data_IF_172419425357
#
_entry.id   IF_172419425357
#
_cell.length_a   1.000
_cell.length_b   1.000
_cell.length_c   1.000
_cell.angle_alpha   90.00
_cell.angle_beta   90.00
_cell.angle_gamma   90.00
#
_symmetry.space_group_name_H-M   'P 1'
#
loop_
_entity.id
_entity.type
_entity.pdbx_description
1 polymer ?
#
# COMPACT_ATOMS: atom_id res chain seq x y z
N UNK A 1 19.81 2.30 -37.77
CA UNK A 1 19.94 2.39 -36.41
C UNK A 1 18.52 2.46 -35.92
N UNK A 2 18.20 1.23 -35.35
CA UNK A 2 16.68 0.39 -34.38
C UNK A 2 17.23 0.86 -33.45
N UNK A 3 16.60 1.77 -32.62
CA UNK A 3 16.29 1.85 -31.05
C UNK A 3 15.86 1.00 -30.57
N UNK A 4 16.31 0.03 -29.43
CA UNK A 4 16.11 -1.11 -28.72
C UNK A 4 14.27 -1.28 -28.10
N UNK A 5 13.67 -1.41 -28.26
CA UNK A 5 12.42 -2.04 -27.83
C UNK A 5 12.56 -3.03 -26.44
N UNK A 6 13.99 -3.65 -26.47
CA UNK A 6 14.14 -5.26 -25.64
C UNK A 6 14.58 -5.26 -24.52
N UNK A 7 15.26 -3.69 -24.01
CA UNK A 7 16.02 -3.53 -22.75
C UNK A 7 14.42 -3.53 -21.46
N UNK A 8 13.96 -2.72 -22.00
CA UNK A 8 13.22 -2.15 -20.80
C UNK A 8 11.75 -3.23 -20.62
N UNK A 9 11.64 -4.07 -22.13
CA UNK A 9 10.72 -5.63 -21.60
C UNK A 9 11.60 -6.34 -20.57
N UNK A 10 12.81 -6.30 -20.33
CA UNK A 10 13.52 -7.41 -19.40
C UNK A 10 13.79 -7.00 -18.23
N UNK A 11 13.81 -5.95 -18.05
CA UNK A 11 13.52 -4.65 -16.39
C UNK A 11 12.23 -5.32 -16.01
N UNK A 12 11.12 -5.20 -16.91
CA UNK A 12 9.64 -5.35 -15.77
C UNK A 12 9.28 -6.84 -15.33
N UNK A 13 9.71 -7.26 -16.28
CA UNK A 13 9.66 -8.96 -15.74
C UNK A 13 10.29 -9.38 -15.05
N UNK A 14 11.49 -9.12 -14.70
CA UNK A 14 12.60 -8.73 -13.90
C UNK A 14 11.65 -8.99 -12.92
N UNK A 15 11.30 -7.24 -12.76
CA UNK A 15 10.57 -7.02 -11.63
C UNK A 15 9.16 -7.54 -10.98
N UNK A 16 8.60 -8.26 -11.93
CA UNK A 16 7.61 -9.00 -11.47
C UNK A 16 7.73 -10.21 -10.92
N UNK A 17 8.89 -10.80 -11.73
CA UNK A 17 8.99 -12.03 -11.05
C UNK A 17 10.05 -12.07 -9.83
N UNK A 18 10.34 -11.02 -9.19
CA UNK A 18 10.89 -10.41 -8.05
C UNK A 18 9.53 -10.23 -7.00
N UNK A 19 8.75 -9.53 -7.24
CA UNK A 19 7.81 -8.80 -6.69
C UNK A 19 6.88 -10.12 -6.25
N UNK A 20 6.90 -11.32 -7.22
CA UNK A 20 6.38 -12.70 -7.01
C UNK A 20 6.76 -13.44 -6.41
N UNK A 21 8.35 -13.69 -6.27
CA UNK A 21 9.00 -14.49 -5.03
C UNK A 21 9.11 -13.33 -3.89
N UNK A 22 8.89 -12.38 -3.63
CA UNK A 22 8.84 -11.78 -2.35
C UNK A 22 7.69 -11.57 -1.85
N UNK A 23 6.40 -12.27 -2.47
CA UNK A 23 4.57 -11.75 -2.29
C UNK A 23 4.84 -13.23 -1.35
N UNK A 24 5.58 -14.67 -2.20
CA UNK A 24 5.26 -15.60 -1.43
C UNK A 24 6.25 -15.87 -0.09
N UNK A 25 7.51 -15.21 0.12
CA UNK A 25 8.33 -15.29 1.09
C UNK A 25 7.84 -14.46 2.03
N UNK A 26 7.41 -13.36 1.67
CA UNK A 26 7.24 -12.40 2.92
C UNK A 26 5.65 -11.92 2.65
N UNK A 27 4.60 -12.49 2.41
CA UNK A 27 3.61 -12.71 2.41
C UNK A 27 2.67 -11.48 2.98
N UNK A 28 3.27 -11.53 4.29
CA UNK A 28 2.52 -9.70 5.23
C UNK A 28 3.75 -8.77 5.58
N UNK A 29 3.94 -7.60 5.28
CA UNK A 29 5.02 -6.90 6.41
C UNK A 29 4.57 -6.02 6.39
N UNK A 30 4.85 -5.55 7.48
CA UNK A 30 4.56 -4.48 8.30
C UNK A 30 3.39 -3.50 7.67
N UNK A 31 2.17 -3.53 9.14
CA UNK A 31 1.36 -2.16 9.08
C UNK A 31 2.36 -0.87 9.35
N UNK A 32 2.28 -0.22 8.10
CA UNK A 32 3.08 1.09 8.55
C UNK A 32 2.16 2.72 8.68
N UNK A 33 2.14 3.25 9.88
CA UNK A 33 1.44 4.42 9.47
C UNK A 33 2.06 5.50 8.81
N UNK A 34 1.51 6.23 8.13
CA UNK A 34 2.07 7.78 7.82
C UNK A 34 2.74 8.70 8.68
N UNK A 35 3.90 8.92 8.25
CA UNK A 35 4.46 10.11 9.46
C UNK A 35 3.72 11.13 9.10
N UNK A 36 3.44 11.22 10.53
CA UNK A 36 2.57 12.47 10.93
C UNK A 36 3.25 14.04 11.06
N UNK A 37 2.67 15.02 10.54
CA UNK A 37 3.12 16.74 10.24
C UNK A 37 2.60 17.69 11.17
N UNK A 38 2.29 18.67 11.22
CA UNK A 38 1.54 19.65 11.44
C UNK A 38 0.37 19.56 11.42
N UNK A 39 -0.61 20.34 12.61
CA UNK A 39 -1.92 20.04 12.32
C UNK A 39 -2.67 20.13 10.90
N UNK A 40 -2.21 21.44 10.22
CA UNK A 40 -2.53 21.81 9.15
C UNK A 40 -2.51 20.57 7.79
N UNK A 41 -1.44 20.18 7.96
CA UNK A 41 -1.12 19.26 7.09
C UNK A 41 -1.85 18.28 7.16
N UNK A 42 -2.02 18.14 8.31
CA UNK A 42 -2.64 16.56 9.32
C UNK A 42 -4.07 16.43 8.77
N UNK A 43 -4.63 17.80 8.68
CA UNK A 43 -5.96 17.87 8.65
C UNK A 43 -6.08 17.75 7.34
N UNK A 44 -5.18 18.65 6.24
CA UNK A 44 -5.27 18.55 5.23
C UNK A 44 -5.27 16.64 4.64
N UNK A 45 -4.46 16.01 4.57
CA UNK A 45 -4.04 14.35 4.49
C UNK A 45 -5.40 13.83 4.77
N UNK A 46 -5.79 13.95 5.98
CA UNK A 46 -6.88 13.43 6.44
C UNK A 46 -8.44 14.07 5.58
N UNK A 47 -8.50 15.23 5.40
CA UNK A 47 -9.62 14.92 4.48
C UNK A 47 -9.34 14.00 3.01
N UNK A 48 -8.03 14.19 2.57
CA UNK A 48 -7.94 14.00 1.34
C UNK A 48 -8.05 11.88 1.41
N UNK A 49 -7.55 11.58 2.17
CA UNK A 49 -8.06 10.44 2.32
C UNK A 49 -9.50 9.79 2.93
N UNK A 50 -10.00 10.83 3.69
CA UNK A 50 -11.38 10.28 3.76
C UNK A 50 -12.22 10.80 2.53
N UNK A 51 -11.90 11.78 1.59
CA UNK A 51 -12.88 12.23 0.41
C UNK A 51 -12.22 10.57 -0.86
N UNK A 52 -10.96 10.05 -0.85
CA UNK A 52 -10.55 9.08 -1.34
C UNK A 52 -11.80 7.72 -0.33
N UNK A 53 -11.37 7.09 0.73
CA UNK A 53 -12.31 6.64 1.15
C UNK A 53 -14.17 6.95 0.54
N UNK A 54 -14.31 7.73 0.58
CA UNK A 54 -15.54 8.03 0.23
C UNK A 54 -16.15 7.65 -1.70
N UNK A 55 -15.20 7.69 -2.05
CA UNK A 55 -14.79 7.88 -3.49
C UNK A 55 -15.13 6.15 -3.88
N UNK A 56 -14.57 5.34 -3.31
CA UNK A 56 -14.15 3.72 -3.23
C UNK A 56 -15.35 3.13 -2.94
N UNK A 57 -16.36 3.11 -3.93
CA UNK A 57 -17.83 3.00 -3.57
C UNK A 57 -18.21 0.96 -3.95
N UNK A 58 -17.33 0.39 -4.53
CA UNK A 58 -17.47 -0.68 -4.51
C UNK A 58 -16.60 -1.50 -3.19
N UNK A 59 -16.52 -3.32 -3.14
CA UNK A 59 -15.37 -3.68 -2.45
C UNK A 59 -14.35 -4.36 -3.50
N UNK A 60 -13.28 -4.50 -3.30
CA UNK A 60 -12.62 -5.19 -4.35
C UNK A 60 -10.88 -4.29 -4.53
N UNK A 61 -10.66 -4.37 -5.50
CA UNK A 61 -9.15 -3.63 -6.00
C UNK A 61 -9.76 -2.84 -7.42
N UNK A 62 -10.83 -2.82 -7.81
CA UNK A 62 -11.47 -2.04 -9.07
C UNK A 62 -11.65 -0.18 -8.51
N UNK A 63 -12.13 -0.02 -7.50
CA UNK A 63 -13.36 1.22 -7.59
C UNK A 63 -11.98 1.95 -6.12
N UNK A 64 -10.64 1.28 -5.88
CA UNK A 64 -9.86 1.94 -4.88
C UNK A 64 -9.42 3.44 -5.44
N UNK A 65 -9.66 4.52 -4.77
CA UNK A 65 -9.59 5.87 -5.52
C UNK A 65 -8.82 6.76 -4.84
N UNK A 66 -7.90 7.44 -5.32
CA UNK A 66 -6.88 8.29 -4.55
C UNK A 66 -7.31 9.74 -5.26
N UNK A 67 -6.89 10.45 -4.40
CA UNK A 67 -6.58 12.32 -3.72
C UNK A 67 -5.49 12.74 -4.29
N UNK A 68 -5.05 14.06 -4.87
CA UNK A 68 -4.56 14.93 -4.71
C UNK A 68 -4.80 16.15 -4.52
N UNK A 69 -4.26 17.27 -4.55
CA UNK A 69 -4.35 18.62 -4.30
C UNK A 69 -3.33 19.34 -5.05
N UNK A 70 -3.84 19.72 -6.07
CA UNK A 70 -3.03 20.94 -7.18
C UNK A 70 -3.62 22.04 -6.59
N UNK A 71 -2.12 23.10 -6.11
CA UNK A 71 -2.02 24.58 -6.48
C UNK A 71 -2.01 24.36 -8.07
N UNK A 72 -3.27 25.85 -8.52
CA UNK A 72 -3.22 26.35 -9.87
C UNK A 72 -3.26 27.80 -9.71
N UNK A 73 -1.98 28.73 -9.25
CA UNK A 73 -2.28 29.88 -9.46
C UNK A 73 -3.07 29.81 -7.97
N UNK A 74 -3.66 31.18 -7.92
CA UNK A 74 -4.87 30.98 -6.74
C UNK A 74 -5.63 29.92 -6.32
N UNK A 75 -5.94 29.25 -7.21
CA UNK A 75 -6.98 28.18 -7.10
C UNK A 75 -6.36 26.82 -6.45
N UNK A 76 -7.15 25.74 -6.29
CA UNK A 76 -7.53 24.50 -5.38
C UNK A 76 -7.92 23.30 -6.85
N UNK A 77 -7.06 22.83 -6.88
CA UNK A 77 -8.04 21.53 -8.25
C UNK A 77 -8.03 20.41 -6.97
N UNK A 78 -8.86 19.60 -7.23
CA UNK A 78 -8.78 18.26 -6.03
C UNK A 78 -8.86 17.52 -7.24
N UNK A 79 -7.97 16.63 -7.72
CA UNK A 79 -7.84 15.28 -8.22
C UNK A 79 -7.91 14.31 -7.57
N UNK A 80 -8.66 13.13 -8.49
CA UNK A 80 -9.19 11.82 -9.00
C UNK A 80 -8.30 10.75 -9.07
N UNK A 81 -8.29 9.56 -8.93
CA UNK A 81 -7.44 8.86 -9.50
C UNK A 81 -8.57 7.44 -9.27
N UNK A 82 -8.95 6.42 -9.58
CA UNK A 82 -9.24 5.25 -9.41
C UNK A 82 -8.73 4.14 -10.13
N UNK A 83 -8.13 2.88 -9.76
CA UNK A 83 -7.33 1.67 -10.29
C UNK A 83 -7.99 1.01 -11.43
N UNK A 84 -9.80 1.33 -11.91
CA UNK A 84 -9.96 1.41 -13.26
C UNK A 84 -10.92 2.89 -13.81
N UNK A 85 -10.29 3.80 -13.25
CA UNK A 85 -10.76 4.87 -13.90
C UNK A 85 -12.03 5.76 -12.83
N UNK A 86 -12.22 6.71 -12.81
CA UNK A 86 -13.35 7.73 -12.16
C UNK A 86 -14.78 7.57 -12.73
N UNK A 87 -15.81 7.46 -12.22
CA UNK A 87 -17.15 6.84 -12.88
C UNK A 87 -17.44 8.32 -13.04
N UNK A 88 -18.30 8.84 -13.66
CA UNK A 88 -19.28 9.69 -13.80
C UNK A 88 -19.94 10.57 -12.55
N UNK A 89 -20.56 9.48 -12.10
CA UNK A 89 -21.32 9.41 -10.95
C UNK A 89 -20.94 9.64 -9.25
N UNK A 90 -19.26 9.02 -9.43
CA UNK A 90 -18.26 9.31 -8.18
C UNK A 90 -17.36 11.11 -8.06
N UNK A 91 -17.25 11.34 -9.44
CA UNK A 91 -17.00 12.74 -9.80
C UNK A 91 -18.04 13.96 -9.12
N UNK A 92 -19.05 13.70 -9.76
CA UNK A 92 -20.41 14.12 -9.74
C UNK A 92 -20.92 14.37 -7.92
N UNK A 93 -20.82 12.79 -7.52
CA UNK A 93 -20.85 12.70 -6.03
C UNK A 93 -19.65 13.75 -4.68
N UNK A 94 -18.82 13.66 -5.63
CA UNK A 94 -17.60 14.34 -4.90
C UNK A 94 -17.97 15.66 -5.37
N UNK A 95 -17.97 16.47 -5.74
CA UNK A 95 -18.46 17.93 -6.33
C UNK A 95 -19.53 18.14 -5.26
N UNK A 96 -20.38 17.54 -5.13
CA UNK A 96 -21.91 17.84 -4.39
C UNK A 96 -21.41 17.69 -3.05
N UNK A 97 -20.84 16.70 -2.68
CA UNK A 97 -19.91 16.34 -1.36
C UNK A 97 -19.22 17.44 -0.96
N UNK A 98 -18.00 18.17 -1.26
CA UNK A 98 -17.82 19.34 -1.37
C UNK A 98 -18.27 20.43 -1.00
N UNK A 99 -19.71 21.24 -1.91
CA UNK A 99 -20.81 21.79 -1.95
C UNK A 99 -20.94 21.69 -0.54
N UNK A 100 -21.59 20.70 -0.02
CA UNK A 100 -22.38 20.48 1.36
C UNK A 100 -21.28 20.47 2.42
N UNK A 101 -20.01 20.31 2.36
CA UNK A 101 -18.78 20.87 3.16
C UNK A 101 -18.47 21.95 3.14
N UNK A 102 -19.10 22.71 2.27
CA UNK A 102 -18.81 24.38 2.41
C UNK A 102 -19.23 25.02 3.12
N UNK A 103 -20.78 24.49 3.07
CA UNK A 103 -22.39 24.80 4.46
C UNK A 103 -22.06 24.80 5.57
N UNK A 104 -20.97 23.76 6.22
CA UNK A 104 -20.42 23.24 7.92
C UNK A 104 -20.09 24.55 8.31
N UNK A 105 -20.79 24.79 9.40
CA UNK A 105 -20.88 25.78 10.30
C UNK A 105 -21.07 24.90 11.78
N UNK A 106 -20.35 25.56 13.20
CA UNK A 106 -20.48 24.61 14.23
C UNK A 106 -22.08 24.63 14.64
N UNK A 107 -23.11 25.49 14.52
CA UNK A 107 -24.76 25.14 14.85
C UNK A 107 -24.96 23.89 14.47
N UNK A 108 -24.81 23.22 12.65
CA UNK A 108 -25.34 23.07 11.92
C UNK A 108 -24.96 21.43 11.39
N UNK A 109 -23.44 21.31 12.61
CA UNK A 109 -22.40 20.12 11.68
C UNK A 109 -23.52 18.57 11.87
N UNK A 110 -24.20 18.42 13.26
CA UNK A 110 -24.81 17.34 12.83
C UNK A 110 -25.89 17.25 12.05
N UNK A 111 -26.16 18.11 11.57
CA UNK A 111 -27.45 17.73 10.40
C UNK A 111 -26.51 17.82 8.83
N UNK A 112 -25.46 18.60 8.80
CA UNK A 112 -24.95 18.27 7.32
C UNK A 112 -24.08 16.67 7.40
N UNK A 113 -23.73 16.84 8.90
CA UNK A 113 -22.82 15.72 9.08
C UNK A 113 -24.22 13.85 8.54
N UNK A 114 -25.43 14.13 8.73
CA UNK A 114 -26.26 13.17 8.79
C UNK A 114 -26.57 13.46 7.02
N UNK A 115 -26.64 14.57 6.65
CA UNK A 115 -26.77 14.40 5.17
C UNK A 115 -25.69 13.72 4.21
N UNK A 116 -24.58 14.36 4.41
CA UNK A 116 -23.10 13.62 3.66
C UNK A 116 -23.41 12.27 4.12
N UNK A 117 -23.53 11.82 5.15
CA UNK A 117 -23.85 10.08 5.61
C UNK A 117 -24.59 9.33 4.65
N UNK A 118 -25.75 10.34 4.56
CA UNK A 118 -26.87 9.46 3.57
C UNK A 118 -26.46 9.53 2.29
N UNK A 119 -25.64 10.80 1.21
CA UNK A 119 -25.51 10.40 -0.11
C UNK A 119 -24.36 9.79 -0.19
N UNK A 120 -23.47 9.49 1.28
CA UNK A 120 -22.11 8.36 0.85
C UNK A 120 -22.70 7.11 0.97
N UNK A 121 -23.43 6.75 1.68
CA UNK A 121 -24.40 5.68 1.71
C UNK A 121 -25.23 4.86 1.06
N UNK A 122 -25.56 6.39 -0.23
CA UNK A 122 -26.40 5.34 -1.29
C UNK A 122 -25.87 5.53 -2.58
N UNK A 123 -24.33 6.11 -2.73
CA UNK A 123 -23.75 5.57 -3.81
C UNK A 123 -22.61 4.30 -3.77
N UNK A 124 -22.56 4.00 -2.10
CA UNK A 124 -21.77 2.93 -1.10
C UNK A 124 -22.22 2.12 -1.23
N UNK A 125 -23.80 1.64 -1.50
CA UNK A 125 -24.53 0.70 -1.42
C UNK A 125 -23.63 -0.72 -1.65
N UNK A 126 -23.30 -1.00 -2.68
CA UNK A 126 -22.48 -2.26 -2.70
C UNK A 126 -21.70 -2.74 -2.04
N UNK A 127 -21.20 -1.70 -1.92
CA UNK A 127 -19.84 -1.74 -0.65
C UNK A 127 -19.88 -2.16 0.45
N UNK A 128 -21.54 -1.50 1.14
CA UNK A 128 -22.02 -1.41 2.58
C UNK A 128 -22.69 -2.91 2.49
N UNK A 129 -23.46 -3.17 1.49
CA UNK A 129 -24.19 -4.57 1.61
C UNK A 129 -22.97 -5.57 1.48
N UNK A 130 -22.23 -5.80 0.82
CA UNK A 130 -20.41 -6.49 0.84
C UNK A 130 -20.83 -6.77 2.36
N UNK A 131 -20.19 -5.48 3.26
CA UNK A 131 -20.00 -5.93 4.48
C UNK A 131 -20.53 -5.71 5.46
N UNK A 132 -21.91 -5.67 5.69
CA UNK A 132 -23.34 -6.00 5.91
C UNK A 132 -23.43 -7.58 5.91
N UNK A 133 -23.22 -8.38 4.28
CA UNK A 133 -23.82 -9.84 4.77
C UNK A 133 -22.47 -10.34 5.41
N UNK A 134 -21.55 -10.08 5.28
CA UNK A 134 -20.15 -10.65 5.73
C UNK A 134 -20.15 -10.72 7.56
N UNK A 135 -20.64 -9.48 7.98
CA UNK A 135 -20.96 -9.03 9.02
C UNK A 135 -21.93 -10.08 10.13
N UNK A 136 -23.37 -10.10 9.28
CA UNK A 136 -24.58 -11.43 9.55
C UNK A 136 -24.13 -12.41 9.09
N UNK A 137 -23.42 -13.00 8.42
CA UNK A 137 -22.71 -14.53 8.80
C UNK A 137 -21.86 -14.26 9.73
N UNK A 138 -20.41 -13.76 9.91
CA UNK A 138 -19.92 -13.66 11.03
C UNK A 138 -20.59 -13.95 12.54
N UNK A 139 -21.71 -13.22 12.07
CA UNK A 139 -22.60 -13.46 14.07
C UNK A 139 -23.68 -14.35 13.69
N UNK A 140 -23.80 -15.23 12.66
CA UNK A 140 -24.67 -16.39 12.38
C UNK A 140 -26.18 -15.32 12.73
N UNK A 141 -26.69 -14.42 11.81
CA UNK A 141 -27.63 -14.15 11.89
C UNK A 141 -28.32 -14.16 10.17
N UNK A 142 -29.48 -14.22 10.26
CA UNK A 142 -29.59 -14.10 8.98
C UNK A 142 -29.91 -13.30 7.71
N UNK A 143 -28.86 -13.41 6.63
CA UNK A 143 -28.14 -12.73 5.46
C UNK A 143 -29.11 -11.98 5.27
N UNK A 144 -29.49 -10.48 5.63
CA UNK A 144 -30.44 -9.92 4.83
C UNK A 144 -29.75 -8.45 4.49
N UNK A 145 -29.80 -7.96 3.30
CA UNK A 145 -29.01 -6.17 3.07
C UNK A 145 -30.53 -5.36 3.31
N UNK A 146 -29.66 -4.22 4.26
CA UNK A 146 -31.00 -3.10 4.45
C UNK A 146 -31.11 -2.46 3.26
N UNK A 147 -32.28 -2.34 1.98
CA UNK A 147 -32.88 -1.54 1.38
C UNK A 147 -32.72 -0.57 1.52
N UNK A 148 -33.18 -0.20 2.75
CA UNK A 148 -33.70 1.45 3.29
C UNK A 148 -32.63 2.29 3.92
N UNK A 149 -31.60 3.04 3.15
CA UNK A 149 -30.86 4.52 3.43
C UNK A 149 -30.52 4.45 5.51
N UNK A 150 -31.81 4.75 5.86
CA UNK A 150 -32.21 4.80 6.96
C UNK A 150 -31.75 4.01 8.33
N UNK A 151 -31.88 2.50 7.74
CA UNK A 151 -31.35 1.57 8.73
C UNK A 151 -29.95 1.50 7.99
N UNK A 152 -29.34 1.19 7.07
CA UNK A 152 -28.01 1.70 6.56
C UNK A 152 -27.15 2.85 7.91
N UNK A 153 -27.83 3.73 7.90
CA UNK A 153 -27.19 4.85 8.51
C UNK A 153 -27.02 4.58 9.87
N UNK A 154 -27.99 3.87 10.27
CA UNK A 154 -28.30 3.07 11.92
C UNK A 154 -27.39 2.09 12.11
N UNK A 155 -27.15 1.39 11.32
CA UNK A 155 -26.05 -0.08 11.31
C UNK A 155 -24.51 0.31 11.13
N UNK A 156 -24.12 1.39 10.05
CA UNK A 156 -22.95 2.49 10.10
C UNK A 156 -22.84 3.06 11.35
N UNK A 157 -23.34 3.64 11.81
CA UNK A 157 -23.31 4.62 13.41
C UNK A 157 -23.11 3.72 14.39
N UNK A 158 -23.54 2.24 14.71
CA UNK A 158 -23.33 1.68 15.65
C UNK A 158 -21.89 0.85 15.61
N UNK A 159 -21.76 0.45 13.87
CA UNK A 159 -20.23 0.13 14.01
C UNK A 159 -19.17 1.52 13.84
N UNK A 160 -19.26 2.75 13.83
CA UNK A 160 -18.45 3.22 14.13
C UNK A 160 -18.80 3.42 15.64
N UNK A 161 -19.44 3.32 16.73
CA UNK A 161 -18.90 3.63 18.07
C UNK A 161 -18.41 2.60 18.79
N UNK A 162 -18.55 1.40 17.98
CA UNK A 162 -18.10 -0.11 18.20
C UNK A 162 -16.68 0.02 17.72
N UNK A 163 -16.29 0.78 17.21
CA UNK A 163 -15.09 0.71 16.64
C UNK A 163 -13.58 1.41 17.95
N UNK A 164 -14.15 1.95 19.45
CA UNK A 164 -13.59 2.15 20.31
C UNK A 164 -13.73 0.74 21.53
N UNK A 165 -14.06 -0.27 20.75
CA UNK A 165 -14.06 -0.78 21.41
C UNK A 165 -13.20 -2.65 20.80
N UNK A 166 -11.88 -2.27 20.08
CA UNK A 166 -11.26 -3.29 19.51
C UNK A 166 -10.86 -4.70 20.43
N UNK A 167 -10.16 -4.24 21.52
CA UNK A 167 -9.47 -5.19 22.24
C UNK A 167 -10.76 -5.94 22.61
N UNK A 168 -11.67 -5.82 23.28
CA UNK A 168 -12.68 -6.44 23.45
C UNK A 168 -13.55 -7.58 22.64
N UNK A 169 -13.54 -7.06 21.38
CA UNK A 169 -13.91 -7.82 20.09
C UNK A 169 -12.66 -8.83 19.91
N UNK A 170 -11.77 -8.15 19.60
CA UNK A 170 -10.59 -8.99 19.53
C UNK A 170 -10.39 -10.28 20.22
N UNK A 171 -10.63 -9.98 21.42
CA UNK A 171 -10.56 -10.74 22.80
C UNK A 171 -11.44 -12.43 22.19
N UNK A 172 -12.59 -12.05 21.55
CA UNK A 172 -13.07 -13.59 21.19
C UNK A 172 -12.34 -14.16 20.22
N UNK A 173 -11.21 -14.14 19.99
CA UNK A 173 -10.47 -14.91 19.06
C UNK A 173 -10.64 -14.58 17.66
N UNK A 174 -10.09 -15.54 16.85
CA UNK A 174 -10.17 -15.56 15.20
C UNK A 174 -11.63 -14.60 14.61
N UNK A 175 -12.60 -15.47 15.32
CA UNK A 175 -14.38 -14.44 14.98
C UNK A 175 -14.35 -13.41 15.56
N UNK A 176 -13.44 -12.79 16.25
CA UNK A 176 -13.65 -11.18 16.50
C UNK A 176 -12.29 -11.02 15.96
N UNK A 177 -11.78 -11.17 15.56
CA UNK A 177 -10.95 -10.31 14.71
C UNK A 177 -11.70 -10.09 13.39
N UNK A 178 -11.82 -11.10 12.70
CA UNK A 178 -12.89 -11.10 11.58
C UNK A 178 -14.33 -10.00 11.86
N UNK A 179 -15.14 -10.20 12.68
CA UNK A 179 -16.08 -9.49 13.84
C UNK A 179 -15.81 -7.89 13.42
N UNK A 180 -14.39 -7.45 14.18
CA UNK A 180 -13.52 -5.90 14.06
C UNK A 180 -12.97 -5.47 12.76
N UNK A 181 -13.07 -6.54 11.99
CA UNK A 181 -12.49 -6.30 10.78
C UNK A 181 -13.65 -5.59 10.05
N UNK A 182 -15.24 -5.84 9.86
CA UNK A 182 -16.76 -5.89 9.15
C UNK A 182 -16.68 -4.46 9.82
N UNK A 183 -17.04 -4.73 11.70
CA UNK A 183 -17.14 -3.22 11.93
C UNK A 183 -16.95 -1.91 11.83
N UNK A 184 -15.09 -1.98 11.10
CA UNK A 184 -14.27 -1.18 11.16
C UNK A 184 -14.46 -0.88 9.82
N UNK A 185 -14.63 -1.39 8.82
CA UNK A 185 -14.77 -1.36 7.49
C UNK A 185 -16.77 -0.43 6.95
N UNK A 186 -17.43 -0.91 8.46
CA UNK A 186 -19.08 -0.84 7.80
C UNK A 186 -18.75 0.96 8.74
N UNK A 187 -18.02 1.27 9.92
CA UNK A 187 -17.79 2.58 10.91
C UNK A 187 -17.32 3.45 10.45
N UNK A 188 -16.31 3.01 9.42
CA UNK A 188 -15.66 3.97 8.49
C UNK A 188 -15.97 4.83 7.63
N UNK A 189 -17.24 4.77 7.06
CA UNK A 189 -17.97 6.28 6.35
C UNK A 189 -18.39 7.01 7.24
N UNK A 190 -19.31 7.20 8.40
CA UNK A 190 -19.18 7.71 9.30
C UNK A 190 -17.94 8.29 9.87
N UNK A 191 -17.20 7.83 9.67
CA UNK A 191 -15.71 8.27 10.28
C UNK A 191 -14.92 9.07 9.11
N UNK A 192 -15.07 8.76 8.16
CA UNK A 192 -14.60 9.87 6.82
C UNK A 192 -15.48 10.92 6.91
N UNK A 193 -16.82 10.92 6.90
CA UNK A 193 -17.64 12.23 7.45
C UNK A 193 -16.93 13.16 8.68
N UNK A 194 -17.06 12.42 9.26
CA UNK A 194 -16.82 13.00 10.57
C UNK A 194 -15.62 13.59 10.79
N UNK A 195 -14.25 13.24 9.78
CA UNK A 195 -13.19 13.93 9.55
C UNK A 195 -13.22 14.97 8.64
N UNK A 196 -14.64 14.95 6.98
CA UNK A 196 -14.86 15.89 6.64
C UNK A 196 -15.26 16.81 7.45
N UNK A 197 -16.41 16.74 7.97
CA UNK A 197 -17.16 18.06 8.75
C UNK A 197 -16.12 18.74 9.98
N UNK A 198 -15.29 17.83 10.47
CA UNK A 198 -14.37 18.58 11.70
C UNK A 198 -12.85 19.47 10.68
N UNK A 199 -12.50 19.48 9.44
CA UNK A 199 -11.96 19.89 8.63
C UNK A 199 -12.84 21.33 8.31
N UNK A 200 -13.93 20.81 7.37
CA UNK A 200 -14.67 21.76 6.97
C UNK A 200 -14.94 23.22 8.19
N UNK A 201 -15.11 22.72 9.30
CA UNK A 201 -15.14 23.60 10.72
C UNK A 201 -13.86 24.20 10.92
N UNK A 202 -13.13 23.89 11.22
CA UNK A 202 -11.83 24.24 11.90
C UNK A 202 -11.03 24.67 10.72
N UNK A 203 -10.47 24.49 9.23
CA UNK A 203 -9.89 24.81 8.46
C UNK A 203 -10.67 24.94 7.15
N UNK A 204 -11.65 26.08 7.42
CA UNK A 204 -12.24 26.48 6.29
C UNK A 204 -11.34 26.87 4.59
N UNK A 205 -10.64 27.18 5.01
CA UNK A 205 -9.64 27.40 3.70
C UNK A 205 -9.49 26.38 2.78
N UNK A 206 -9.31 25.06 3.51
CA UNK A 206 -8.96 24.04 3.02
C UNK A 206 -10.50 23.32 2.08
N UNK A 207 -11.11 24.41 2.08
CA UNK A 207 -13.11 23.27 1.31
C UNK A 207 -12.52 24.64 -0.02
N UNK A 208 -11.68 25.68 -0.11
CA UNK A 208 -11.62 26.66 -1.45
C UNK A 208 -11.16 25.65 -2.28
N UNK A 209 -11.83 24.51 -2.70
CA UNK A 209 -11.80 23.66 -4.15
C UNK A 209 -12.50 23.90 -4.82
N UNK A 210 -11.75 25.16 -6.13
CA UNK A 210 -12.41 25.51 -7.21
C UNK A 210 -12.96 24.09 -8.03
N UNK A 211 -11.95 23.53 -8.02
CA UNK A 211 -13.12 22.26 -9.58
C UNK A 211 -12.29 20.47 -8.55
N UNK A 212 -12.73 20.13 -9.62
CA UNK A 212 -12.59 18.21 -8.98
C UNK A 212 -12.34 17.62 -10.51
N UNK A 213 -10.92 17.63 -10.45
CA UNK A 213 -11.23 16.35 -12.07
C UNK A 213 -10.67 15.54 -12.23
N UNK A 214 -10.78 14.15 -13.01
CA UNK A 214 -9.76 12.81 -13.11
C UNK A 214 -8.95 12.81 -13.50
N UNK A 215 -8.20 11.74 -13.19
CA UNK A 215 -7.07 11.62 -14.06
C UNK A 215 -8.29 10.59 -15.40
N UNK A 216 -7.49 11.37 -16.92
CA UNK A 216 -7.82 10.50 -17.80
C UNK A 216 -7.69 9.29 -17.60
N UNK A 217 -8.29 7.82 -18.12
CA UNK A 217 -7.73 6.89 -18.13
C UNK A 217 -8.29 5.87 -19.00
N UNK A 218 -7.14 5.07 -19.70
CA UNK A 218 -6.94 4.45 -20.70
C UNK A 218 -7.09 2.80 -20.25
N UNK A 219 -7.58 1.86 -20.60
CA UNK A 219 -7.44 0.87 -20.49
C UNK A 219 -5.82 0.56 -21.13
N UNK A 220 -5.77 0.22 -22.43
CA UNK A 220 -4.70 0.03 -23.23
C UNK A 220 -3.20 0.35 -22.31
N UNK A 221 -3.53 1.75 -21.29
CA UNK A 221 -2.03 2.54 -21.05
C UNK A 221 -1.95 2.35 -18.97
N UNK A 222 -2.97 1.36 -18.97
CA UNK A 222 -3.20 1.26 -17.49
C UNK A 222 -3.24 -0.38 -17.10
N UNK A 223 -3.80 -1.00 -18.15
CA UNK A 223 -3.84 -2.81 -17.63
C UNK A 223 -2.88 -3.31 -18.77
N UNK A 224 -1.98 -4.40 -18.54
CA UNK A 224 -1.76 -5.44 -19.40
C UNK A 224 -2.12 -6.33 -18.64
N UNK A 225 -0.97 -7.59 -19.70
CA UNK A 225 -1.13 -9.26 -19.34
C UNK A 225 0.19 -9.07 -19.32
N UNK A 226 0.76 -9.73 -18.73
CA UNK A 226 1.88 -10.44 -18.20
C UNK A 226 2.00 -11.86 -18.23
N UNK A 227 3.03 -12.08 -19.01
CA UNK A 227 2.90 -14.08 -19.37
C UNK A 227 4.44 -14.20 -18.63
N UNK A 228 4.70 -15.02 -17.66
CA UNK A 228 6.06 -15.09 -17.47
C UNK A 228 6.03 -16.64 -17.72
N UNK A 229 7.55 -17.31 -18.31
CA UNK A 229 7.93 -18.35 -18.91
C UNK A 229 8.55 -19.34 -17.74
N UNK A 230 8.26 -20.39 -18.46
CA UNK A 230 8.82 -21.60 -17.03
C UNK A 230 10.63 -20.96 -16.44
N UNK A 231 10.87 -21.01 -17.51
CA UNK A 231 12.80 -21.17 -17.57
C UNK A 231 12.80 -19.32 -16.59
N UNK A 232 12.17 -18.33 -16.26
CA UNK A 232 11.96 -17.14 -15.49
C UNK A 232 11.55 -17.82 -14.33
N UNK A 233 10.95 -18.67 -13.90
CA UNK A 233 10.72 -18.90 -12.66
C UNK A 233 11.37 -20.38 -11.55
N UNK A 234 12.38 -20.67 -11.99
CA UNK A 234 13.10 -20.88 -11.16
C UNK A 234 13.41 -20.31 -10.44
N UNK A 235 13.28 -20.62 -8.82
CA UNK A 235 13.43 -19.55 -7.52
C UNK A 235 14.71 -19.67 -6.94
N UNK A 236 16.08 -21.04 -7.83
CA UNK A 236 17.16 -20.90 -7.37
C UNK A 236 17.94 -20.13 -8.35
N UNK A 237 17.11 -19.75 -9.23
CA UNK A 237 17.82 -19.10 -10.09
C UNK A 237 17.76 -17.81 -10.30
N UNK A 238 16.63 -17.20 -9.83
CA UNK A 238 16.45 -15.73 -9.47
C UNK A 238 17.04 -15.46 -8.01
N UNK A 239 17.05 -16.41 -6.97
CA UNK A 239 17.89 -15.88 -6.06
C UNK A 239 19.21 -15.59 -6.03
N UNK A 240 20.17 -16.87 -6.93
CA UNK A 240 21.27 -16.92 -7.70
C UNK A 240 21.35 -15.66 -8.50
N UNK A 241 20.89 -14.65 -9.23
CA UNK A 241 20.70 -13.71 -10.10
C UNK A 241 20.85 -12.37 -8.97
N UNK A 242 20.61 -12.50 -8.21
CA UNK A 242 20.02 -11.25 -6.67
C UNK A 242 21.18 -11.30 -6.34
N UNK A 243 21.69 -12.52 -6.12
CA UNK A 243 23.28 -12.14 -5.36
C UNK A 243 24.59 -11.86 -6.25
N UNK A 244 24.38 -12.31 -7.39
CA UNK A 244 25.51 -12.33 -8.57
C UNK A 244 25.29 -10.58 -9.50
N UNK A 245 24.10 -10.09 -9.23
CA UNK A 245 23.57 -9.00 -10.24
C UNK A 245 23.49 -7.43 -9.55
N UNK A 246 23.20 -7.99 -8.20
CA UNK A 246 22.60 -6.60 -7.80
C UNK A 246 23.74 -6.04 -7.06
N UNK A 247 25.37 -6.11 -7.11
CA UNK A 247 25.89 -5.90 -6.05
C UNK A 247 27.33 -5.95 -7.11
N UNK A 248 28.53 -4.77 -6.97
CA UNK A 248 29.33 -4.81 -7.56
C UNK A 248 30.76 -5.38 -7.49
N UNK A 249 31.52 -5.89 -8.05
CA UNK A 249 32.86 -6.54 -7.85
C UNK A 249 32.94 -7.16 -6.69
N UNK A 250 32.99 -8.64 -6.06
CA UNK A 250 33.93 -9.02 -5.02
C UNK A 250 33.91 -9.37 -3.87
N UNK A 251 32.69 -8.19 -3.12
CA UNK A 251 32.70 -7.74 -1.46
C UNK A 251 31.77 -8.73 -0.83
N UNK A 252 31.64 -9.72 -1.24
CA UNK A 252 30.58 -10.34 -0.63
C UNK A 252 30.07 -11.93 -0.75
N UNK A 253 30.95 -12.52 -1.44
CA UNK A 253 30.88 -13.54 -1.83
C UNK A 253 30.21 -14.75 -0.69
N UNK A 254 31.20 -14.51 0.99
CA UNK A 254 30.51 -14.89 2.05
C UNK A 254 28.90 -14.90 2.15
N UNK A 255 28.30 -14.16 1.62
CA UNK A 255 26.73 -13.95 2.07
C UNK A 255 25.87 -14.21 1.63
N UNK A 256 26.66 -14.53 -0.37
CA UNK A 256 25.92 -15.49 -1.06
C UNK A 256 25.66 -16.93 -0.72
N UNK A 257 25.69 -17.59 0.39
CA UNK A 257 26.04 -18.86 0.73
C UNK A 257 24.89 -18.86 2.45
N UNK A 258 25.15 -17.81 2.83
CA UNK A 258 24.12 -17.63 4.16
C UNK A 258 22.87 -16.97 3.41
N UNK A 259 22.66 -16.89 2.13
CA UNK A 259 21.31 -16.19 1.56
C UNK A 259 20.57 -17.54 0.82
N UNK A 260 21.54 -18.56 0.27
CA UNK A 260 21.02 -19.58 -0.10
C UNK A 260 20.81 -20.84 0.40
N UNK A 261 21.48 -20.79 1.90
CA UNK A 261 21.26 -21.55 2.86
C UNK A 261 19.51 -21.03 3.80
N UNK A 262 19.72 -19.73 4.00
CA UNK A 262 18.36 -19.21 4.49
C UNK A 262 17.03 -19.60 3.24
N UNK A 263 17.45 -19.62 2.34
CA UNK A 263 16.30 -19.26 0.74
C UNK A 263 16.04 -21.17 0.81
N UNK A 264 17.32 -22.29 0.86
CA UNK A 264 16.58 -23.59 0.79
C UNK A 264 16.10 -24.02 1.83
N UNK A 265 16.15 -23.53 3.10
CA UNK A 265 15.36 -23.85 4.18
C UNK A 265 13.86 -22.71 4.26
N UNK A 266 13.69 -22.17 3.53
CA UNK A 266 12.09 -21.45 3.35
C UNK A 266 11.57 -22.30 2.04
N UNK A 267 12.24 -22.62 1.17
CA UNK A 267 11.83 -23.51 0.36
C UNK A 267 11.04 -24.89 0.48
N UNK A 268 11.85 -25.32 1.53
CA UNK A 268 11.41 -27.09 2.24
C UNK A 268 10.19 -26.55 2.92
N UNK A 269 9.96 -25.31 4.00
CA UNK A 269 8.73 -24.80 4.60
C UNK A 269 7.61 -24.96 3.33
N UNK A 270 7.98 -24.11 2.33
CA UNK A 270 6.86 -23.54 1.60
C UNK A 270 6.66 -24.10 0.05
N UNK A 271 7.33 -25.15 -0.17
CA UNK A 271 7.44 -25.28 -1.27
C UNK A 271 7.24 -23.69 -2.48
N UNK A 272 8.12 -23.59 -2.97
CA UNK A 272 8.15 -22.21 -3.80
C UNK A 272 7.83 -22.57 -5.23
N UNK A 273 8.31 -23.14 -5.45
CA UNK A 273 8.42 -23.71 -7.09
C UNK A 273 7.05 -23.39 -7.68
N UNK A 274 6.13 -24.51 -7.15
CA UNK A 274 4.87 -24.23 -7.99
C UNK A 274 4.06 -23.28 -7.55
N UNK A 275 4.50 -22.88 -6.39
CA UNK A 275 3.80 -21.41 -6.21
C UNK A 275 4.15 -20.26 -6.76
N UNK A 276 4.84 -20.19 -7.52
CA UNK A 276 5.81 -19.17 -8.55
C UNK A 276 4.91 -19.64 -9.77
N UNK A 277 4.85 -20.44 -9.98
CA UNK A 277 4.60 -21.37 -11.78
C UNK A 277 3.01 -21.37 -11.83
N UNK A 278 1.99 -20.97 -10.38
CA UNK A 278 0.60 -21.00 -10.61
C UNK A 278 0.61 -19.85 -11.13
N UNK A 279 -0.99 -19.64 -12.33
CA UNK A 279 -1.23 -18.37 -12.51
C UNK A 279 -0.27 -17.36 -13.81
N UNK A 280 0.28 -18.11 -14.49
CA UNK A 280 1.73 -17.72 -15.05
C UNK A 280 1.68 -16.80 -16.11
N UNK A 281 -0.17 -15.92 -16.81
CA UNK A 281 -0.33 -14.56 -16.98
C UNK A 281 -1.67 -14.44 -16.33
N UNK A 282 -1.13 -12.84 -16.10
CA UNK A 282 -2.02 -12.19 -15.18
C UNK A 282 -2.10 -10.91 -15.78
N UNK A 283 -3.34 -9.93 -15.39
CA UNK A 283 -3.77 -9.08 -15.65
C UNK A 283 -3.25 -7.99 -14.68
N UNK A 284 -1.66 -7.43 -14.94
CA UNK A 284 -1.21 -6.20 -13.95
C UNK A 284 -2.07 -4.80 -14.54
N UNK A 285 -1.83 -3.90 -13.17
CA UNK A 285 -2.80 -2.35 -13.42
C UNK A 285 -1.70 -1.76 -12.74
N UNK A 286 -2.10 -0.68 -13.33
CA UNK A 286 -1.17 1.02 -12.60
C UNK A 286 -2.34 0.98 -11.72
N UNK A 287 -2.41 1.35 -10.52
CA UNK A 287 -2.70 1.80 -9.17
C UNK A 287 -2.87 3.18 -9.06
N UNK A 288 -4.20 3.83 -8.40
CA UNK A 288 -4.61 4.97 -8.42
C UNK A 288 -3.39 6.12 -7.88
N UNK A 289 -2.63 5.33 -7.00
CA UNK A 289 -1.79 6.36 -6.12
C UNK A 289 -0.61 6.68 -7.18
N UNK A 290 -0.32 5.85 -8.05
CA UNK A 290 0.37 5.97 -8.62
C UNK A 290 0.21 6.53 -9.86
N UNK A 291 -1.37 6.81 -10.50
CA UNK A 291 -1.78 7.17 -11.47
C UNK A 291 -1.97 9.01 -11.27
N UNK A 292 -2.07 9.44 -9.93
CA UNK A 292 -1.51 10.71 -9.86
C UNK A 292 -0.37 10.99 -9.42
N UNK A 293 0.55 10.22 -9.09
CA UNK A 293 1.32 10.35 -8.90
C UNK A 293 2.39 10.67 -10.38
N UNK A 294 2.50 9.79 -11.21
CA UNK A 294 2.50 10.27 -12.58
C UNK A 294 2.22 11.38 -13.50
N UNK A 295 0.75 11.84 -13.37
CA UNK A 295 0.59 12.98 -13.63
C UNK A 295 0.97 14.47 -13.26
N UNK A 296 1.32 14.38 -11.76
CA UNK A 296 2.06 15.29 -11.11
C UNK A 296 3.34 15.59 -11.66
N UNK A 297 3.68 14.57 -11.51
CA UNK A 297 5.61 14.20 -11.99
C UNK A 297 5.57 14.55 -13.40
N UNK A 298 4.76 14.30 -14.64
CA UNK A 298 4.77 14.53 -16.06
C UNK A 298 4.63 15.90 -16.40
N UNK A 299 3.45 16.51 -15.67
CA UNK A 299 2.53 17.95 -15.90
C UNK A 299 3.31 19.26 -15.33
N UNK A 300 4.39 18.44 -14.24
CA UNK A 300 4.99 19.75 -13.17
C UNK A 300 4.05 20.12 -12.31
N UNK A 301 3.23 19.55 -12.28
CA UNK A 301 1.80 20.43 -10.85
C UNK A 301 2.31 20.48 -9.51
N UNK A 302 2.06 21.53 -9.14
CA UNK A 302 2.03 21.92 -7.75
C UNK A 302 1.47 21.50 -7.17
N UNK A 303 1.84 20.66 -5.68
CA UNK A 303 1.10 20.15 -4.62
C UNK A 303 1.02 21.25 -3.58
N UNK A 304 -0.39 21.20 -3.21
CA UNK A 304 -0.90 22.61 -2.63
C UNK A 304 -0.05 22.54 -0.99
N UNK A 305 0.43 23.37 -0.69
CA UNK A 305 1.50 23.62 0.73
C UNK A 305 2.60 22.71 0.57
N UNK A 306 3.07 22.55 -0.17
CA UNK A 306 4.14 21.91 -0.42
C UNK A 306 4.12 20.27 -0.39
N UNK A 307 2.71 20.26 0.10
CA UNK A 307 2.72 18.57 0.64
C UNK A 307 2.48 17.75 -0.12
N UNK A 308 3.46 16.86 -0.82
CA UNK A 308 3.37 16.05 -2.24
C UNK A 308 2.62 14.81 -1.67
N UNK A 309 1.40 14.75 -0.96
CA UNK A 309 0.95 13.97 -0.32
C UNK A 309 -0.35 13.38 -1.51
N UNK A 310 -0.62 12.06 -1.41
CA UNK A 310 -1.46 11.26 -2.28
C UNK A 310 -2.03 10.24 -1.11
N UNK A 311 -3.30 11.23 -0.92
CA UNK A 311 -4.46 10.19 -0.36
C UNK A 311 -4.63 9.27 -1.09
N UNK A 312 -5.43 8.26 0.01
CA UNK A 312 -6.00 6.87 -0.74
C UNK A 312 -6.94 5.99 0.19
N UNK A 313 -7.84 5.17 -0.69
CA UNK A 313 -9.61 4.89 0.38
C UNK A 313 -8.63 3.94 1.13
N UNK A 314 -7.31 3.37 1.37
CA UNK A 314 -7.19 2.24 1.80
C UNK A 314 -5.58 2.39 2.13
N UNK A 315 -4.42 1.99 2.66
CA UNK A 315 -3.01 1.94 2.51
C UNK A 315 -2.57 1.40 1.67
N UNK A 316 -1.36 2.01 0.95
CA UNK A 316 -0.59 1.84 -0.02
C UNK A 316 -0.70 0.23 0.00
N UNK A 317 -0.12 -0.82 -1.27
CA UNK A 317 0.10 -1.77 -1.24
C UNK A 317 1.68 -1.32 -0.87
N UNK A 318 2.72 -2.85 -0.81
CA UNK A 318 4.10 -2.73 -1.12
C UNK A 318 4.24 -1.85 -2.27
N UNK A 319 4.20 -1.78 -3.41
CA UNK A 319 4.71 -1.78 -4.63
C UNK A 319 4.55 0.09 -4.07
N UNK A 320 3.18 0.35 -4.32
CA UNK A 320 2.75 1.72 -4.38
C UNK A 320 3.78 2.75 -2.95
N UNK A 321 3.50 1.86 -2.27
CA UNK A 321 4.41 2.36 -0.80
C UNK A 321 5.71 2.66 -1.49
N UNK A 322 6.82 1.91 -1.94
CA UNK A 322 7.90 1.70 -2.66
C UNK A 322 8.20 2.72 -3.16
N UNK A 323 7.14 2.73 -4.09
CA UNK A 323 7.40 3.66 -5.77
C UNK A 323 7.06 5.09 -5.19
N UNK A 324 6.33 5.45 -4.31
CA UNK A 324 6.19 6.66 -3.82
C UNK A 324 7.81 7.21 -3.02
N UNK A 325 7.76 6.76 -2.25
CA UNK A 325 8.85 6.58 -1.22
C UNK A 325 10.19 6.81 -2.17
N UNK A 326 10.10 5.89 -3.31
CA UNK A 326 11.86 5.80 -4.27
C UNK A 326 11.55 6.95 -5.07
N UNK A 327 10.52 7.66 -5.68
CA UNK A 327 10.25 8.64 -6.67
C UNK A 327 11.06 9.34 -6.31
N UNK A 328 11.95 10.27 -7.38
CA UNK A 328 12.69 11.61 -7.27
C UNK A 328 12.09 12.87 -7.38
N UNK A 329 10.71 12.62 -7.50
CA UNK A 329 9.46 14.18 -6.60
C UNK A 329 9.66 13.65 -5.53
N UNK A 330 9.97 12.80 -4.80
CA UNK A 330 10.00 12.81 -3.14
C UNK A 330 8.55 12.94 -2.79
N UNK A 331 7.84 12.36 -3.06
CA UNK A 331 6.48 11.97 -2.48
C UNK A 331 6.21 12.00 -1.04
N UNK A 332 5.25 12.40 -0.41
CA UNK A 332 5.19 12.18 0.93
C UNK A 332 4.35 10.04 1.01
N UNK A 333 5.34 10.23 1.97
CA UNK A 333 5.45 8.55 2.28
C UNK A 333 3.74 7.94 2.58
N UNK A 334 2.97 6.78 2.19
CA UNK A 334 1.76 6.73 2.49
C UNK A 334 1.79 5.62 3.48
N UNK A 335 0.25 5.63 4.29
CA UNK A 335 0.42 4.13 5.06
C UNK A 335 0.29 3.47 4.11
N UNK A 336 0.56 2.08 5.16
CA UNK A 336 0.53 0.77 3.98
C UNK A 336 -0.04 -0.41 4.80
N UNK A 337 -0.72 -1.26 4.06
CA UNK A 337 -1.10 -2.42 4.30
C UNK A 337 -0.15 -3.62 4.32
N UNK A 338 1.07 -3.57 3.41
CA UNK A 338 2.24 -3.90 3.15
C UNK A 338 1.96 -5.42 2.67
N UNK A 339 0.92 -5.61 1.40
CA UNK A 339 0.70 -6.54 0.62
C UNK A 339 1.31 -6.42 -0.43
N UNK A 340 2.17 -7.65 -0.52
CA UNK A 340 3.10 -7.45 -1.96
C UNK A 340 2.04 -7.94 -3.05
N UNK A 341 2.29 -7.58 -4.16
CA UNK A 341 1.67 -7.97 -5.60
C UNK A 341 2.03 -7.94 -6.72
N UNK A 342 2.25 -8.78 -7.18
CA UNK A 342 2.40 -9.08 -8.17
C UNK A 342 2.00 -8.32 -9.34
N UNK A 343 0.71 -8.45 -9.11
CA UNK A 343 -0.43 -7.41 -10.36
C UNK A 343 -0.28 -5.88 -10.55
N UNK A 344 1.05 -5.04 -10.39
CA UNK A 344 0.83 -4.00 -10.10
C UNK A 344 2.41 -3.66 -11.09
N UNK A 345 2.07 -2.28 -11.52
CA UNK A 345 3.32 -2.10 -12.45
C UNK A 345 2.78 -0.66 -12.76
N UNK A 346 4.43 -0.03 -13.00
CA UNK A 346 4.19 1.53 -12.91
C UNK A 346 4.03 1.81 -14.59
N UNK A 347 3.13 3.36 -14.70
CA UNK A 347 2.84 3.88 -15.61
C UNK A 347 4.42 3.53 -17.04
N UNK A 348 4.00 3.61 -18.42
CA UNK A 348 5.07 3.50 -19.09
C UNK A 348 5.51 4.86 -20.00
N UNK A 349 6.49 5.34 -20.49
CA UNK A 349 6.18 6.62 -21.53
C UNK A 349 7.11 5.89 -22.98
N UNK A 350 6.35 6.77 -23.85
CA UNK A 350 6.92 6.62 -25.10
C UNK A 350 8.13 7.87 -25.79
N UNK A 351 8.02 8.47 -24.63
CA UNK A 351 9.26 9.78 -24.77
C UNK A 351 10.61 9.15 -24.50
N UNK A 352 11.83 10.23 -24.35
CA UNK A 352 12.74 9.63 -24.84
C UNK A 352 13.41 10.10 -23.23
N UNK A 353 13.09 11.45 -23.25
CA UNK A 353 13.64 11.23 -21.78
C UNK A 353 12.44 11.15 -20.50
N UNK A 354 11.56 10.82 -20.84
CA UNK A 354 10.61 10.39 -19.93
C UNK A 354 11.03 8.92 -19.56
N UNK A 355 11.81 7.84 -20.75
CA UNK A 355 11.93 6.64 -20.96
C UNK A 355 12.71 6.75 -19.66
N UNK A 356 14.19 7.43 -19.75
CA UNK A 356 14.85 7.32 -18.67
C UNK A 356 14.66 7.52 -17.10
N UNK A 357 13.75 8.18 -16.61
CA UNK A 357 13.25 8.84 -15.60
C UNK A 357 12.46 7.83 -15.07
N UNK A 358 12.05 6.89 -16.24
CA UNK A 358 11.02 5.49 -15.96
C UNK A 358 12.29 4.18 -15.78
N UNK A 359 13.09 4.05 -16.15
CA UNK A 359 13.91 3.29 -15.96
C UNK A 359 15.08 3.12 -15.00
N UNK A 360 15.41 4.42 -14.60
CA UNK A 360 15.86 4.58 -13.65
C UNK A 360 14.82 4.30 -12.48
N UNK A 361 13.63 4.70 -12.15
CA UNK A 361 12.52 4.39 -10.97
C UNK A 361 12.29 2.64 -11.07
N UNK A 362 12.63 2.06 -12.39
CA UNK A 362 12.27 0.99 -12.25
C UNK A 362 13.51 -0.09 -11.78
N UNK A 363 14.72 0.46 -11.81
CA UNK A 363 15.69 -0.31 -10.92
C UNK A 363 16.13 0.12 -9.90
N UNK A 364 15.79 1.49 -9.34
CA UNK A 364 15.45 1.27 -7.91
C UNK A 364 14.44 0.93 -7.17
N UNK A 365 13.45 0.12 -8.20
CA UNK A 365 12.01 -0.30 -7.54
C UNK A 365 13.18 -1.92 -7.18
N UNK A 366 13.63 -2.57 -8.16
CA UNK A 366 14.13 -3.88 -8.55
C UNK A 366 15.19 -3.94 -7.34
N UNK A 367 16.31 -2.76 -7.23
CA UNK A 367 17.03 -2.69 -5.98
C UNK A 367 16.71 -3.09 -4.91
N UNK A 368 15.55 -2.09 -4.28
CA UNK A 368 14.63 -2.45 -3.50
C UNK A 368 13.89 -3.50 -3.12
N UNK A 369 13.64 -4.17 -3.59
CA UNK A 369 12.70 -5.89 -3.82
C UNK A 369 13.47 -6.69 -3.64
N UNK A 370 14.96 -6.74 -4.34
CA UNK A 370 15.87 -7.20 -4.01
C UNK A 370 16.62 -7.57 -2.55
N UNK A 371 16.76 -6.67 -1.85
CA UNK A 371 17.53 -5.84 -0.86
C UNK A 371 16.32 -6.42 -0.04
N UNK A 372 14.66 -6.54 0.23
CA UNK A 372 13.97 -6.90 0.69
C UNK A 372 13.92 -8.45 0.96
N UNK A 373 14.27 -8.99 -0.55
CA UNK A 373 14.13 -10.43 -0.74
C UNK A 373 15.30 -10.67 0.07
N UNK A 374 16.52 -10.21 0.02
CA UNK A 374 17.98 -10.44 0.73
C UNK A 374 17.65 -10.16 2.39
N UNK A 375 16.96 -9.60 3.17
CA UNK A 375 16.82 -9.64 4.36
C UNK A 375 15.71 -10.29 5.08
N UNK A 376 14.82 -10.66 4.49
CA UNK A 376 14.02 -11.87 4.33
C UNK A 376 14.43 -13.14 4.30
N UNK A 377 15.54 -13.74 3.86
CA UNK A 377 16.10 -14.89 3.55
C UNK A 377 17.42 -15.01 4.63
N UNK A 378 17.76 -13.55 5.20
CA UNK A 378 19.16 -13.38 5.71
C UNK A 378 18.47 -14.20 7.03
N UNK A 379 17.09 -13.35 7.61
CA UNK A 379 16.57 -13.91 8.92
C UNK A 379 16.18 -15.13 9.05
N UNK A 380 16.41 -15.77 8.11
CA UNK A 380 15.69 -17.28 8.30
C UNK A 380 17.17 -18.49 8.74
N UNK A 381 18.22 -17.16 8.69
CA UNK A 381 19.86 -18.39 9.08
C UNK A 381 19.30 -17.81 10.38
N UNK A 382 20.00 -18.91 11.38
CA UNK A 382 20.49 -19.22 12.75
C UNK A 382 21.77 -17.81 12.81
N UNK A 383 21.18 -17.38 13.92
CA UNK A 383 22.89 -16.78 14.59
C UNK A 383 23.84 -17.67 14.58
N UNK A 384 25.03 -17.34 14.39
CA UNK A 384 26.17 -18.91 14.26
C UNK A 384 26.26 -17.95 15.94
N UNK A 385 26.32 -19.41 16.85
CA UNK A 385 26.31 -19.23 18.44
C UNK A 385 28.19 -19.01 18.30
N UNK A 386 28.34 -17.61 18.54
CA UNK A 386 29.78 -17.69 19.03
C UNK A 386 30.77 -18.50 19.27
N UNK A 387 31.68 -19.13 18.73
CA UNK A 387 32.27 -19.94 18.75
C UNK A 387 32.59 -20.21 20.33
N UNK A 388 32.28 -21.39 20.82
CA UNK A 388 33.38 -22.38 21.85
C UNK A 388 34.57 -22.57 21.02
N UNK A 389 35.55 -21.74 20.55
CA UNK A 389 36.87 -22.17 20.62
C UNK A 389 37.31 -21.72 22.67
N UNK A 390 38.54 -21.90 22.87
CA UNK A 390 39.66 -21.88 23.94
C UNK A 390 38.65 -23.19 24.91
N UNK A 391 39.77 -24.04 25.21
CA UNK A 391 41.19 -24.09 24.75
C UNK A 391 41.77 -25.71 25.20
N UNK A 392 42.51 -26.39 24.11
CA UNK A 392 43.27 -27.90 25.03
C UNK A 392 44.90 -27.01 25.30
N UNK A 393 44.62 -26.30 26.74
CA UNK A 393 45.65 -26.04 27.55
C UNK A 393 46.67 -27.48 28.38
N UNK A 394 46.98 -28.12 27.64
CA UNK A 394 47.89 -28.98 28.57
C UNK A 394 48.58 -28.39 29.77
N UNK A 395 47.77 -29.14 30.95
CA UNK A 395 48.82 -28.97 32.24
C UNK A 395 49.63 -29.96 32.40
N UNK A 396 50.58 -28.64 32.66
CA UNK A 396 52.52 -28.58 32.49
C UNK A 396 52.88 -28.78 33.77
N UNK A 397 53.36 -29.87 34.91
CA UNK A 397 53.61 -30.11 35.41
C UNK A 397 54.19 -28.92 36.73
N UNK A 398 53.72 -28.81 37.75
CA UNK A 398 54.27 -27.71 38.72
C UNK A 398 56.03 -28.18 39.14
N UNK A 399 56.89 -27.78 38.83
CA UNK A 399 57.85 -27.83 39.69
C UNK A 399 58.08 -27.45 40.98
N UNK A 400 58.42 -28.29 42.00
CA UNK A 400 58.67 -27.51 43.90
C UNK A 400 60.13 -26.99 43.84
N UNK A 401 60.44 -25.91 44.42
CA UNK A 401 61.38 -25.55 45.07
C UNK A 401 61.55 -23.61 45.07
N UNK A 402 61.34 -23.12 46.47
CA UNK A 402 61.33 -23.78 48.29
C UNK A 402 61.36 -22.84 48.74
N UNK A 403 60.84 -22.72 49.70
CA UNK A 403 61.45 -22.15 51.08
C UNK A 403 62.00 -20.25 50.98
N UNK A 404 61.15 -19.62 52.38
CA UNK A 404 61.63 -19.69 53.60
C UNK A 404 60.52 -18.68 54.28
N UNK A 405 60.55 -18.74 55.71
CA UNK A 405 60.46 -17.95 57.03
C UNK A 405 58.47 -18.68 57.25
N UNK A 406 58.28 -19.23 58.30
CA UNK A 406 59.30 -19.66 59.74
C UNK A 406 59.96 -20.83 60.49
#
# INVERSE_FOLDING_TARGET
>A
MKVSKSKTLDQEVDLAVKLRLLSIIKANCLHKERPKKHVVEEARRDMLDSIAYLCDIRKGGATVTATALQRDNEDTILWLAANEGIRSEVKKFTEKLLEMAREVKMENVAEVETKLLSIALEIAVERVNFYQLRLASTLELWPATFNDTKKRTKLVRFCYELRSKKAVIEAMGEKGKELWHYIYRLGAHLHAVKKLTHVATNFRTMLKIKKVEAVRFSKSDHTKSITLSDELLDPYQIVKNICTEGYGTDSRRPMTDKIMVGFVRMDIEMNIKPKLQQDRTYKSRVHAELQLADLFSRKGYTFLGEDRYVGCSKGACYFCYEYLSLHQNKFERPATHGKVLASVHGLENSTKIATQKDMTMKLRMIRQVENDIIQTLLSKVPEDRKGLFMSSNGSSVPSVDGRLKA
#
